data_IF_898313896445
#
_entry.id   IF_898313896445
#
_cell.length_a   1.000
_cell.length_b   1.000
_cell.length_c   1.000
_cell.angle_alpha   90.00
_cell.angle_beta   90.00
_cell.angle_gamma   90.00
#
_symmetry.space_group_name_H-M   'P 1'
#
loop_
_entity.id
_entity.type
_entity.pdbx_description
1 polymer ?
#
# COMPACT_ATOMS: atom_id res chain seq x y z
N UNK A 1 7.31 14.25 -1.40
CA UNK A 1 8.55 13.82 -1.22
C UNK A 1 9.13 12.55 -1.27
N UNK A 2 7.98 11.58 -0.86
CA UNK A 2 8.54 10.22 -0.80
C UNK A 2 8.71 9.92 -2.37
N UNK A 3 8.34 10.00 -3.53
CA UNK A 3 8.31 9.67 -4.69
C UNK A 3 9.82 10.59 -5.07
N UNK A 4 10.54 11.79 -4.50
CA UNK A 4 11.51 12.30 -4.38
C UNK A 4 12.69 10.89 -4.11
N UNK A 5 12.16 10.51 -2.89
CA UNK A 5 13.17 9.70 -2.32
C UNK A 5 13.45 8.38 -3.00
N UNK A 6 12.19 7.54 -3.55
CA UNK A 6 12.43 5.99 -4.31
C UNK A 6 13.14 7.14 -5.47
N UNK A 7 13.40 7.74 -6.16
CA UNK A 7 13.37 7.82 -7.67
C UNK A 7 14.56 8.41 -7.46
N UNK A 8 15.74 9.25 -6.41
CA UNK A 8 16.86 9.64 -5.80
C UNK A 8 17.26 7.75 -5.63
N UNK A 9 17.02 6.99 -4.84
CA UNK A 9 17.65 6.00 -4.05
C UNK A 9 17.38 4.87 -5.30
N UNK A 10 16.85 4.77 -6.81
CA UNK A 10 17.03 3.98 -7.59
C UNK A 10 17.87 4.90 -8.88
N UNK A 11 17.81 6.24 -9.10
CA UNK A 11 18.58 6.64 -10.22
C UNK A 11 19.54 7.44 -9.56
N UNK A 12 19.23 8.65 -9.58
CA UNK A 12 19.93 9.83 -8.93
C UNK A 12 19.03 11.04 -8.18
N UNK A 13 19.68 11.71 -7.41
CA UNK A 13 19.38 13.11 -7.04
C UNK A 13 18.93 14.08 -8.33
N UNK A 14 19.62 14.29 -9.05
CA UNK A 14 19.02 15.12 -10.61
C UNK A 14 17.05 14.66 -10.80
N UNK A 15 17.67 13.39 -11.36
CA UNK A 15 16.10 12.46 -11.52
C UNK A 15 14.93 12.69 -10.49
N UNK A 16 15.63 12.58 -9.55
CA UNK A 16 14.55 12.74 -8.56
C UNK A 16 13.89 13.76 -8.09
N UNK A 17 14.77 15.24 -8.53
CA UNK A 17 13.89 16.21 -8.24
C UNK A 17 13.42 16.48 -9.57
N UNK A 18 13.70 15.94 -10.47
CA UNK A 18 12.40 15.99 -11.88
C UNK A 18 11.58 15.56 -11.75
N UNK A 19 11.34 14.08 -11.35
CA UNK A 19 10.03 13.48 -11.33
C UNK A 19 9.27 14.10 -9.97
N UNK A 20 9.99 14.66 -8.83
CA UNK A 20 9.10 14.78 -8.14
C UNK A 20 8.41 16.30 -8.39
N UNK A 21 9.10 17.57 -9.21
CA UNK A 21 8.62 18.31 -10.17
C UNK A 21 7.72 18.11 -10.89
N UNK A 22 7.73 17.15 -11.95
CA UNK A 22 6.82 16.47 -12.81
C UNK A 22 5.53 16.52 -11.82
N UNK A 23 5.21 15.34 -10.70
CA UNK A 23 4.66 15.09 -9.81
C UNK A 23 4.07 16.29 -9.39
N UNK A 24 4.63 16.80 -8.71
CA UNK A 24 4.13 18.25 -8.21
C UNK A 24 3.23 19.12 -9.14
N UNK A 25 3.16 19.10 -10.08
CA UNK A 25 2.71 19.89 -11.18
C UNK A 25 1.88 19.62 -11.87
N UNK A 26 1.58 18.05 -11.49
CA UNK A 26 0.58 17.90 -12.31
C UNK A 26 -1.07 18.07 -11.80
N UNK A 27 -1.68 18.62 -12.44
CA UNK A 27 -2.62 19.07 -11.67
C UNK A 27 -4.31 18.09 -11.89
N UNK A 28 -3.79 17.01 -12.05
CA UNK A 28 -4.65 15.67 -11.84
C UNK A 28 -4.33 15.60 -10.62
N UNK A 29 -3.33 15.23 -9.86
CA UNK A 29 -3.13 14.79 -8.62
C UNK A 29 -3.43 16.21 -7.75
N UNK A 30 -3.53 16.98 -8.20
CA UNK A 30 -4.25 18.43 -7.26
C UNK A 30 -6.21 18.01 -7.08
N UNK A 31 -6.61 17.85 -7.83
CA UNK A 31 -7.46 17.79 -8.44
C UNK A 31 -8.28 16.16 -7.69
N UNK A 32 -7.55 15.07 -8.31
CA UNK A 32 -7.89 13.91 -7.15
C UNK A 32 -7.77 14.01 -5.74
N UNK A 33 -6.80 15.12 -5.30
CA UNK A 33 -6.84 15.25 -3.75
C UNK A 33 -8.04 15.60 -3.09
N UNK A 34 -8.61 16.75 -3.85
CA UNK A 34 -10.04 17.80 -3.21
C UNK A 34 -11.03 16.80 -3.36
N UNK A 35 -11.51 15.75 -4.54
CA UNK A 35 -12.17 15.02 -4.85
C UNK A 35 -12.54 13.64 -4.07
N UNK A 36 -11.04 13.08 -3.70
CA UNK A 36 -11.57 11.61 -3.10
C UNK A 36 -10.33 12.10 -2.25
N UNK A 37 -10.31 11.93 -0.70
CA UNK A 37 -9.12 12.04 0.44
C UNK A 37 -8.83 11.07 0.54
N UNK A 38 -10.00 9.64 0.48
CA UNK A 38 -9.12 8.46 0.70
C UNK A 38 -8.24 8.35 -0.47
N UNK A 39 -7.71 8.32 -1.26
CA UNK A 39 -7.20 8.36 -2.60
C UNK A 39 -6.05 8.61 -2.61
N UNK A 40 -5.62 9.65 -2.14
CA UNK A 40 -4.92 10.37 -1.76
C UNK A 40 -3.84 10.01 -0.30
N UNK A 41 -4.72 8.90 0.67
CA UNK A 41 -3.67 8.54 1.83
C UNK A 41 -3.39 6.76 1.15
N UNK A 42 -4.31 6.43 0.41
CA UNK A 42 -3.86 5.26 -0.33
C UNK A 42 -2.58 5.61 -0.93
N UNK A 43 -2.64 6.54 -2.03
CA UNK A 43 -1.08 6.80 -2.45
C UNK A 43 -0.62 7.02 -1.94
N UNK A 44 -0.42 7.97 -0.63
CA UNK A 44 0.69 8.36 0.26
C UNK A 44 1.31 7.20 0.61
N UNK A 45 0.61 6.28 1.53
CA UNK A 45 0.73 4.70 1.96
C UNK A 45 1.50 3.81 0.75
N UNK A 46 1.04 3.72 -0.27
CA UNK A 46 2.23 3.23 -1.38
C UNK A 46 3.19 3.91 -1.95
N UNK A 47 3.83 5.27 -1.65
CA UNK A 47 4.94 5.75 -1.95
C UNK A 47 5.53 5.51 -0.60
N UNK A 48 5.31 5.27 0.77
CA UNK A 48 6.21 4.90 1.63
C UNK A 48 6.23 3.60 2.05
N UNK A 49 5.58 2.68 1.44
CA UNK A 49 5.65 1.54 1.23
C UNK A 49 6.36 0.93 0.65
N UNK A 50 6.72 1.32 -0.28
CA UNK A 50 8.09 0.88 -1.42
C UNK A 50 8.82 1.71 -1.50
N UNK A 51 9.02 2.89 -0.73
CA UNK A 51 10.56 3.03 0.09
C UNK A 51 10.76 2.79 0.92
N UNK A 52 10.00 2.12 1.83
CA UNK A 52 10.15 1.45 2.90
C UNK A 52 11.18 0.09 2.86
N UNK A 53 10.43 -0.82 1.37
CA UNK A 53 10.67 -1.22 1.00
C UNK A 53 11.95 -1.55 0.40
N UNK A 54 12.59 -0.65 -0.21
CA UNK A 54 13.29 -0.52 -0.98
C UNK A 54 14.84 -0.36 -0.11
N UNK A 55 14.18 0.00 0.79
CA UNK A 55 15.70 0.33 2.43
C UNK A 55 15.89 -0.58 2.78
N UNK A 56 14.47 -1.03 3.27
CA UNK A 56 14.33 -2.58 4.07
C UNK A 56 15.15 -3.64 3.11
N UNK A 57 15.36 -4.29 1.49
CA UNK A 57 15.98 -5.15 0.86
C UNK A 57 17.44 -4.57 0.67
N UNK A 58 18.22 -2.89 0.67
CA UNK A 58 19.59 -2.43 0.63
C UNK A 58 19.87 -3.04 2.65
N UNK A 59 19.30 -2.78 3.39
CA UNK A 59 19.79 -2.79 4.75
C UNK A 59 19.32 -3.69 5.78
N UNK A 60 18.52 -5.01 5.55
CA UNK A 60 18.42 -5.92 6.01
C UNK A 60 19.40 -6.79 6.91
N UNK A 61 20.69 -6.23 6.66
CA UNK A 61 21.44 -7.09 7.13
C UNK A 61 21.91 -6.55 8.65
N UNK A 62 21.23 -4.90 9.12
CA UNK A 62 21.73 -3.98 10.32
C UNK A 62 20.40 -3.99 10.89
N UNK A 63 20.78 -4.86 12.26
CA UNK A 63 19.74 -4.86 13.05
C UNK A 63 18.43 -3.62 13.12
N UNK A 64 19.44 -2.82 13.59
CA UNK A 64 18.17 -1.36 13.85
C UNK A 64 17.74 -1.11 12.89
N UNK A 65 18.41 -0.77 11.90
CA UNK A 65 17.42 -0.46 10.26
C UNK A 65 16.22 -1.47 9.96
N UNK A 66 16.89 -2.98 9.89
CA UNK A 66 15.62 -3.61 9.62
C UNK A 66 14.62 -3.41 10.53
N UNK A 67 14.65 -3.79 12.26
CA UNK A 67 13.40 -3.84 12.71
C UNK A 67 12.44 -2.12 12.54
N UNK A 68 13.22 -0.85 12.25
CA UNK A 68 12.88 0.59 11.78
C UNK A 68 11.66 0.21 10.30
N UNK A 69 12.70 -0.74 9.39
CA UNK A 69 11.89 -0.62 8.64
C UNK A 69 10.29 -1.60 8.16
N UNK A 70 10.87 -2.91 9.24
CA UNK A 70 9.55 -3.57 9.44
C UNK A 70 8.93 -3.06 10.29
N UNK A 71 8.66 -2.15 11.45
CA UNK A 71 7.69 -1.44 11.98
C UNK A 71 7.43 -0.34 10.61
N UNK A 72 7.86 0.66 10.09
CA UNK A 72 7.31 1.78 9.41
C UNK A 72 6.51 0.82 7.90
N UNK A 73 7.15 0.08 7.39
CA UNK A 73 6.38 -1.24 6.68
C UNK A 73 5.02 -1.73 7.33
N UNK A 74 4.60 -2.26 8.55
CA UNK A 74 3.78 -2.66 9.00
C UNK A 74 2.49 -1.30 8.98
N UNK A 75 2.88 -0.19 9.76
CA UNK A 75 2.41 0.95 9.97
C UNK A 75 1.82 1.95 8.20
N UNK A 76 2.20 1.55 7.72
CA UNK A 76 2.02 2.22 6.42
C UNK A 76 1.57 1.29 5.82
N UNK A 77 1.34 0.13 5.40
CA UNK A 77 0.92 -0.67 4.82
C UNK A 77 -0.58 -1.05 5.84
N UNK A 78 -0.86 -1.01 7.08
CA UNK A 78 -2.32 -1.12 7.82
C UNK A 78 -2.88 0.31 7.74
N UNK A 79 -2.51 1.58 7.48
CA UNK A 79 -2.93 2.74 7.14
C UNK A 79 -3.42 2.43 6.00
N UNK A 80 -3.38 2.07 5.00
CA UNK A 80 -3.40 1.88 3.64
C UNK A 80 -4.95 0.76 3.04
N UNK A 81 -4.46 0.02 3.77
CA UNK A 81 -5.89 -1.19 4.18
C UNK A 81 -6.73 -0.76 5.39
N UNK A 82 -6.80 -0.04 6.02
CA UNK A 82 -6.99 0.56 7.40
C UNK A 82 -8.44 1.58 6.51
N UNK A 83 -8.14 2.50 5.22
CA UNK A 83 -8.83 2.96 4.83
C UNK A 83 -9.34 2.58 3.44
N UNK A 84 -9.08 1.48 3.19
CA UNK A 84 -9.50 0.62 1.92
C UNK A 84 -8.90 -0.69 1.51
N UNK A 85 -9.97 -2.06 1.49
CA UNK A 85 -9.01 -3.21 1.48
C UNK A 85 -8.44 -3.01 0.08
N UNK A 86 -8.57 -3.12 -1.00
CA UNK A 86 -8.09 -2.85 -2.31
C UNK A 86 -7.08 -2.48 -2.14
N UNK A 87 -6.55 -1.40 -1.21
CA UNK A 87 -5.01 -1.14 -1.55
C UNK A 87 -4.28 -2.35 -1.53
N UNK A 88 -4.37 -3.42 -0.60
CA UNK A 88 -3.66 -4.62 -0.63
C UNK A 88 -3.40 -5.30 -2.19
N UNK A 89 -4.06 -4.82 -3.18
CA UNK A 89 -4.01 -5.23 -4.75
C UNK A 89 -2.86 -4.06 -5.66
N UNK A 90 -2.54 -3.02 -4.83
CA UNK A 90 -2.32 -1.92 -5.25
C UNK A 90 -0.49 -2.26 -5.00
N UNK A 91 -0.21 -3.32 -3.72
CA UNK A 91 1.06 -3.04 -3.57
C UNK A 91 1.48 -4.67 -4.70
N UNK A 92 0.69 -5.57 -5.44
CA UNK A 92 1.05 -6.65 -5.99
C UNK A 92 2.37 -6.32 -6.89
N UNK A 93 2.09 -5.58 -8.23
CA UNK A 93 3.84 -4.98 -8.43
C UNK A 93 4.85 -4.78 -7.70
N UNK A 94 4.70 -4.27 -6.65
CA UNK A 94 5.75 -3.99 -5.67
C UNK A 94 6.44 -5.13 -4.77
N UNK A 95 5.52 -6.12 -4.53
CA UNK A 95 5.54 -7.42 -4.37
C UNK A 95 6.20 -8.13 -5.51
N UNK A 96 6.11 -8.47 -6.75
CA UNK A 96 6.51 -9.12 -7.83
C UNK A 96 7.84 -8.70 -8.32
N UNK A 97 8.19 -6.74 -8.20
CA UNK A 97 9.30 -6.48 -8.16
C UNK A 97 10.43 -6.82 -7.40
N UNK A 98 10.20 -6.92 -6.12
CA UNK A 98 10.76 -7.40 -4.63
C UNK A 98 10.97 -8.80 -4.76
N UNK A 99 10.26 -9.63 -5.76
CA UNK A 99 10.55 -10.97 -5.65
C UNK A 99 11.57 -11.34 -7.18
N UNK A 100 11.75 -10.38 -8.21
CA UNK A 100 12.08 -10.63 -9.21
C UNK A 100 13.70 -9.96 -9.20
N UNK A 101 13.78 -9.31 -8.08
CA UNK A 101 15.35 -8.75 -7.02
C UNK A 101 15.66 -9.37 -6.74
N UNK A 102 15.60 -9.87 -5.57
CA UNK A 102 15.75 -10.64 -4.93
C UNK A 102 16.19 -12.15 -5.41
N UNK A 103 15.67 -12.76 -6.31
CA UNK A 103 16.29 -13.88 -7.00
C UNK A 103 16.41 -13.62 -8.35
N UNK A 104 16.22 -12.75 -9.60
CA UNK A 104 16.68 -12.59 -10.65
C UNK A 104 17.76 -11.76 -10.59
N UNK A 105 17.52 -10.43 -10.48
CA UNK A 105 18.50 -9.28 -10.61
C UNK A 105 19.82 -8.92 -9.56
N UNK A 106 18.77 -8.77 -8.58
CA UNK A 106 20.24 -8.53 -7.48
C UNK A 106 20.71 -7.14 -7.44
N UNK A 107 19.64 -6.33 -7.93
CA UNK A 107 20.33 -4.71 -8.31
C UNK A 107 20.44 -3.92 -6.72
N UNK A 108 19.27 -3.87 -6.44
CA UNK A 108 18.73 -3.48 -4.92
C UNK A 108 18.97 -3.89 -3.88
N UNK A 109 18.73 -5.86 -3.46
CA UNK A 109 19.20 -6.22 -2.96
C UNK A 109 20.47 -6.51 -2.29
N UNK A 110 20.62 -6.18 -0.96
CA UNK A 110 22.03 -6.48 -0.67
C UNK A 110 22.66 -7.95 -0.85
N UNK A 111 23.91 -8.18 -1.01
CA UNK A 111 24.32 -9.45 -1.14
C UNK A 111 24.27 -10.39 -0.28
N UNK A 112 24.14 -10.04 1.22
CA UNK A 112 23.82 -10.52 2.71
C UNK A 112 22.58 -10.75 2.65
N UNK A 113 21.65 -10.93 1.51
CA UNK A 113 19.98 -10.54 2.20
C UNK A 113 19.98 -12.22 2.22
N UNK A 114 19.25 -12.41 3.31
CA UNK A 114 18.36 -13.63 3.88
C UNK A 114 17.35 -13.71 3.82
N UNK A 115 17.01 -14.51 2.96
CA UNK A 115 15.18 -15.48 2.62
C UNK A 115 13.84 -15.25 4.25
N UNK A 116 15.04 -15.82 5.22
CA UNK A 116 14.39 -16.50 6.67
C UNK A 116 14.25 -15.16 7.09
N UNK A 117 14.80 -14.41 7.09
CA UNK A 117 14.88 -13.09 8.13
C UNK A 117 13.75 -12.53 7.52
N UNK A 118 13.72 -12.51 6.11
CA UNK A 118 12.37 -11.64 5.17
C UNK A 118 11.29 -12.15 5.11
N UNK A 119 11.35 -13.95 5.78
CA UNK A 119 9.97 -14.16 5.83
C UNK A 119 9.15 -13.93 7.31
N UNK A 120 10.35 -14.07 8.30
CA UNK A 120 10.01 -13.50 9.75
C UNK A 120 9.43 -12.03 9.94
N UNK A 121 10.36 -11.64 9.12
CA UNK A 121 9.96 -10.19 9.05
C UNK A 121 8.65 -9.72 8.47
N UNK A 122 8.34 -10.51 7.74
CA UNK A 122 7.30 -9.86 6.53
C UNK A 122 5.87 -10.82 7.82
N UNK A 123 6.02 -11.66 8.34
CA UNK A 123 5.01 -11.98 9.53
C UNK A 123 4.84 -10.65 10.56
N UNK A 124 5.88 -10.10 10.80
CA UNK A 124 5.31 -9.02 12.16
C UNK A 124 5.32 -7.71 10.91
N UNK A 125 5.40 -7.31 9.98
CA UNK A 125 4.94 -6.38 9.24
C UNK A 125 3.20 -6.80 8.74
N UNK A 126 2.82 -7.72 8.94
CA UNK A 126 1.48 -8.19 8.52
C UNK A 126 0.79 -8.23 10.04
N UNK A 127 0.85 -8.51 11.09
CA UNK A 127 0.51 -8.86 12.36
C UNK A 127 0.31 -6.53 12.76
N UNK A 128 1.23 -6.25 12.54
CA UNK A 128 1.51 -4.54 12.83
C UNK A 128 0.36 -4.26 11.71
N UNK A 129 0.28 -4.17 10.93
CA UNK A 129 -0.65 -4.21 9.70
C UNK A 129 -2.22 -4.17 9.92
N UNK A 130 -2.65 -5.50 10.10
CA UNK A 130 -3.70 -6.39 10.94
C UNK A 130 -4.13 -5.53 11.89
N UNK A 131 -3.64 -5.54 12.96
CA UNK A 131 -3.45 -4.41 14.36
C UNK A 131 -3.99 -3.33 14.12
N UNK A 132 -3.29 -2.62 13.27
CA UNK A 132 -4.03 -1.37 12.80
C UNK A 132 -5.04 -1.55 12.32
N UNK A 133 -5.50 -2.16 11.32
CA UNK A 133 -6.64 -2.14 10.48
C UNK A 133 -8.05 -2.48 11.66
N UNK A 134 -7.91 -3.44 12.07
CA UNK A 134 -8.65 -3.76 13.56
C UNK A 134 -9.00 -2.63 14.14
N UNK A 135 -7.68 -2.13 14.30
CA UNK A 135 -8.06 -0.70 15.15
C UNK A 135 -9.07 0.12 14.54
N UNK A 136 -8.74 0.99 13.25
CA UNK A 136 -9.50 1.31 12.21
C UNK A 136 -10.75 1.18 12.32
N UNK A 137 -11.19 -0.45 12.46
CA UNK A 137 -12.58 -1.14 12.28
C UNK A 137 -13.45 -1.23 13.12
N UNK A 138 -13.80 -0.10 14.00
CA UNK A 138 -15.12 -0.66 15.07
C UNK A 138 -15.70 -1.71 14.76
N UNK A 139 -16.54 -2.04 13.59
CA UNK A 139 -17.40 -2.84 12.82
C UNK A 139 -16.46 -4.24 13.33
N UNK A 140 -16.14 -4.59 12.80
CA UNK A 140 -15.11 -5.98 13.15
C UNK A 140 -14.56 -5.82 14.08
N UNK A 141 -14.76 -5.43 15.72
CA UNK A 141 -14.71 -5.95 17.03
C UNK A 141 -15.52 -6.86 17.21
N UNK A 142 -16.49 -7.02 17.08
CA UNK A 142 -17.56 -8.09 17.48
C UNK A 142 -16.59 -9.63 17.22
N UNK A 143 -15.88 -9.97 16.06
CA UNK A 143 -14.87 -10.97 15.59
C UNK A 143 -14.13 -10.60 14.72
N UNK A 144 -12.28 -9.81 15.58
CA UNK A 144 -11.40 -9.35 14.97
C UNK A 144 -11.13 -10.62 13.87
N UNK A 145 -11.17 -12.23 13.74
CA UNK A 145 -10.61 -12.51 13.34
C UNK A 145 -11.34 -13.08 11.75
N UNK A 146 -12.90 -13.18 12.13
CA UNK A 146 -13.81 -13.56 11.21
C UNK A 146 -14.40 -12.33 10.16
N UNK A 147 -14.68 -11.24 10.47
CA UNK A 147 -14.95 -10.25 10.24
C UNK A 147 -14.15 -9.18 9.02
N UNK A 148 -13.09 -9.09 8.75
CA UNK A 148 -12.29 -8.37 7.99
C UNK A 148 -12.01 -9.93 7.07
N UNK A 149 -12.07 -10.72 7.03
CA UNK A 149 -12.00 -11.66 5.88
C UNK A 149 -13.16 -11.75 5.28
N UNK A 150 -14.70 -11.64 5.90
CA UNK A 150 -16.29 -11.70 5.01
C UNK A 150 -15.97 -10.38 4.59
N UNK A 151 -15.81 -8.79 5.14
CA UNK A 151 -15.55 -7.84 3.96
C UNK A 151 -14.81 -8.10 3.19
N UNK A 152 -13.78 -8.57 3.15
CA UNK A 152 -13.02 -8.99 1.97
C UNK A 152 -13.57 -9.54 0.93
N UNK A 153 -14.36 -10.27 1.35
CA UNK A 153 -15.38 -10.90 0.44
C UNK A 153 -16.27 -10.57 -0.04
N UNK A 154 -17.05 -9.97 0.76
CA UNK A 154 -18.27 -8.93 -0.16
C UNK A 154 -17.53 -7.69 -0.68
N UNK A 155 -16.01 -7.65 -0.41
CA UNK A 155 -16.05 -6.28 -1.58
C UNK A 155 -15.21 -6.83 -3.04
N UNK A 156 -14.87 -7.83 -2.65
CA UNK A 156 -14.80 -8.69 -3.90
C UNK A 156 -16.16 -9.05 -4.81
N UNK A 157 -16.85 -9.44 -4.23
CA UNK A 157 -18.26 -9.52 -5.20
C UNK A 157 -19.03 -8.59 -5.68
N UNK A 158 -18.43 -7.30 -5.11
CA UNK A 158 -19.21 -6.37 -5.46
C UNK A 158 -18.73 -5.73 -6.50
N UNK A 159 -19.16 -5.45 -7.52
CA UNK A 159 -18.39 -5.22 -9.10
C UNK A 159 -18.25 -3.48 -8.98
N UNK A 160 -18.52 -2.81 -8.11
CA UNK A 160 -18.24 -1.20 -8.03
C UNK A 160 -18.20 -0.93 -6.18
N UNK A 161 -18.24 -1.99 -5.68
CA UNK A 161 -17.76 -1.54 -4.43
C UNK A 161 -18.80 -0.50 -3.51
N UNK A 162 -20.08 0.02 -4.46
CA UNK A 162 -20.84 0.46 -4.09
C UNK A 162 -22.03 -0.02 -4.35
N UNK A 163 -23.15 -0.35 -3.24
CA UNK A 163 -24.40 -1.47 -3.79
C UNK A 163 -25.42 -0.25 -4.13
N UNK A 164 -25.51 0.76 -4.12
CA UNK A 164 -26.54 1.43 -4.33
C UNK A 164 -26.00 2.70 -5.06
N UNK A 165 -26.83 3.00 -6.36
CA UNK A 165 -26.32 4.14 -7.21
C UNK A 165 -27.60 5.25 -6.97
N UNK A 166 -27.18 6.21 -7.39
CA UNK A 166 -28.60 7.39 -7.32
C UNK A 166 -28.24 8.21 -8.69
N UNK A 167 -29.26 7.40 -9.93
CA UNK A 167 -29.44 7.89 -11.05
C UNK A 167 -30.65 8.18 -10.93
N UNK A 168 -31.06 9.43 -12.74
CA UNK A 168 -32.05 10.03 -12.40
C UNK A 168 -32.79 10.82 -10.94
N UNK A 169 -32.60 10.87 -9.94
CA UNK A 169 -32.93 10.62 -8.55
C UNK A 169 -33.99 9.29 -8.22
N UNK A 170 -33.28 8.59 -8.78
CA UNK A 170 -33.75 6.92 -8.22
C UNK A 170 -32.75 6.37 -7.72
N UNK A 171 -32.54 5.34 -6.48
CA UNK A 171 -31.48 4.57 -5.91
C UNK A 171 -31.80 3.60 -6.68
N UNK A 172 -30.70 3.00 -7.14
CA UNK A 172 -30.65 1.52 -7.94
C UNK A 172 -29.30 0.53 -7.46
N UNK A 173 -29.49 -0.59 -7.03
CA UNK A 173 -28.38 -1.23 -7.13
C UNK A 173 -27.72 -1.51 -8.28
N UNK A 174 -26.78 -1.68 -7.98
CA UNK A 174 -25.36 -1.33 -9.09
C UNK A 174 -25.50 -2.26 -10.21
N UNK A 175 -25.98 -3.68 -10.17
CA UNK A 175 -26.03 -4.36 -10.93
C UNK A 175 -27.65 -4.26 -11.75
N UNK A 176 -28.57 -3.50 -11.57
CA UNK A 176 -30.01 -2.98 -12.21
C UNK A 176 -29.58 -1.77 -12.82
N UNK A 177 -29.13 -0.71 -13.13
CA UNK A 177 -28.55 0.42 -13.75
C UNK A 177 -29.53 0.21 -14.75
N UNK A 178 -30.73 1.13 -15.67
CA UNK A 178 -30.57 1.03 -16.83
C UNK A 178 -29.83 1.61 -17.76
N UNK A 179 -29.74 0.97 -19.06
CA UNK A 179 -28.69 1.31 -19.48
C UNK A 179 -29.75 2.58 -21.23
#
# INVERSE_FOLDING_TARGET
>A
FGIYKISSTLFNKQAGKIIFLICFLNPIFFGHMAMNPKDTIIAFANIWSTYILLKYLQNQNSSNKRKHYVLLAGLTIGLGTGVRIPFLMTLMPLLLFAVVDIFFTKKITNSKFSINKFIVDLIFVLVIAYSLTVFAWPHVHGNIFTEPFKLLLIQLKSSFGVPWILFDGIFYETDKLPY
#
